data_IF_604435525990
#
_entry.id   IF_604435525990
#
_cell.length_a   1.000
_cell.length_b   1.000
_cell.length_c   1.000
_cell.angle_alpha   90.00
_cell.angle_beta   90.00
_cell.angle_gamma   90.00
#
_symmetry.space_group_name_H-M   'P 1'
#
loop_
_entity.id
_entity.type
_entity.pdbx_description
1 polymer ?
#
# COMPACT_ATOMS: atom_id res chain seq x y z
N UNK A 1 -15.49 2.84 11.76
CA UNK A 1 -14.37 3.09 11.31
C UNK A 1 -13.15 3.88 11.67
N UNK A 2 -13.39 5.21 12.22
CA UNK A 2 -12.52 6.05 12.69
C UNK A 2 -11.89 5.68 13.48
N UNK A 3 -12.36 5.10 14.65
CA UNK A 3 -11.92 4.75 16.16
C UNK A 3 -10.81 3.51 15.48
N UNK A 4 -11.22 2.86 14.19
CA UNK A 4 -9.87 1.40 14.14
C UNK A 4 -8.81 2.25 13.22
N UNK A 5 -9.19 3.21 12.38
CA UNK A 5 -7.83 4.04 11.52
C UNK A 5 -6.92 4.67 12.65
N UNK A 6 -7.97 5.33 14.47
CA UNK A 6 -6.91 5.59 14.88
C UNK A 6 -5.72 4.65 15.68
N UNK A 7 -6.71 3.22 16.21
CA UNK A 7 -5.91 2.14 16.65
C UNK A 7 -4.79 2.10 16.25
N UNK A 8 -5.33 1.69 14.72
CA UNK A 8 -3.78 1.00 14.10
C UNK A 8 -3.10 2.05 13.65
N UNK A 9 -3.22 3.09 13.39
CA UNK A 9 -2.03 4.29 13.11
C UNK A 9 -1.18 4.79 14.81
N UNK A 10 -1.73 4.32 15.78
CA UNK A 10 -0.74 4.54 17.00
C UNK A 10 0.13 2.77 17.57
N UNK A 11 -0.20 1.85 16.39
CA UNK A 11 -0.01 0.12 16.39
C UNK A 11 1.79 0.83 16.48
N UNK A 12 2.58 -0.23 17.41
CA UNK A 12 3.93 0.19 16.85
C UNK A 12 4.43 -0.23 15.58
N UNK A 13 4.22 -1.40 15.30
CA UNK A 13 4.78 -1.83 14.38
C UNK A 13 4.36 -1.25 13.00
N UNK A 14 3.32 -0.37 12.71
CA UNK A 14 2.94 0.60 11.67
C UNK A 14 3.75 1.65 11.80
N UNK A 15 4.06 2.11 13.39
CA UNK A 15 4.43 3.64 13.13
C UNK A 15 6.39 3.00 12.40
N UNK A 16 7.00 2.38 12.91
CA UNK A 16 8.17 1.59 12.64
C UNK A 16 8.24 1.78 11.27
N UNK A 17 7.32 1.28 10.83
CA UNK A 17 7.34 1.06 8.96
C UNK A 17 7.15 2.29 8.57
N UNK A 18 6.36 3.33 9.23
CA UNK A 18 5.92 4.65 8.81
C UNK A 18 6.85 5.67 9.20
N UNK A 19 8.27 5.30 9.81
CA UNK A 19 9.43 6.01 9.94
C UNK A 19 9.30 7.25 10.68
N UNK A 20 8.14 7.26 11.34
CA UNK A 20 7.80 8.37 12.30
C UNK A 20 7.09 8.13 13.69
N UNK A 21 7.60 8.09 15.05
CA UNK A 21 6.86 7.70 15.83
C UNK A 21 5.80 8.78 16.66
N UNK A 22 5.69 9.82 16.00
CA UNK A 22 4.74 10.71 16.71
C UNK A 22 3.55 10.89 15.44
N UNK A 23 2.21 10.71 15.87
CA UNK A 23 1.17 10.72 14.95
C UNK A 23 1.41 12.34 13.96
N UNK A 24 1.13 12.28 12.79
CA UNK A 24 1.20 13.35 11.72
C UNK A 24 0.39 14.91 11.86
N UNK A 25 0.38 15.49 12.65
CA UNK A 25 -0.22 16.39 13.24
C UNK A 25 -1.82 17.07 11.94
N UNK A 26 -0.98 16.77 10.27
CA UNK A 26 -2.23 16.81 9.35
C UNK A 26 -2.98 15.39 9.19
N UNK A 27 -2.64 14.17 10.12
CA UNK A 27 -3.64 13.25 9.74
C UNK A 27 -2.75 12.22 8.59
N UNK A 28 -1.83 12.79 8.07
CA UNK A 28 -1.37 11.73 7.20
C UNK A 28 -1.30 10.42 7.00
N UNK A 29 -1.07 9.49 8.00
CA UNK A 29 -0.92 8.94 8.44
C UNK A 29 -1.84 7.95 8.58
N UNK A 30 -2.76 8.39 9.39
CA UNK A 30 -4.61 7.44 9.17
C UNK A 30 -4.90 8.06 7.81
N UNK A 31 -4.53 8.92 7.10
CA UNK A 31 -4.47 8.97 5.55
C UNK A 31 -4.66 7.47 4.78
N UNK A 32 -3.79 7.15 5.15
CA UNK A 32 -2.47 5.89 4.43
C UNK A 32 -3.35 4.58 4.92
N UNK A 33 -3.43 4.43 5.77
CA UNK A 33 -4.43 3.10 6.82
C UNK A 33 -6.04 3.19 5.39
N UNK A 34 -6.56 4.11 5.87
CA UNK A 34 -7.78 4.42 5.10
C UNK A 34 -7.54 4.14 3.37
N UNK A 35 -6.90 4.86 2.89
CA UNK A 35 -6.45 4.53 1.52
C UNK A 35 -6.25 3.04 1.07
N UNK A 36 -5.21 2.69 2.06
CA UNK A 36 -5.20 1.14 1.76
C UNK A 36 -6.15 0.08 1.53
N UNK A 37 -7.25 0.74 2.37
CA UNK A 37 -8.65 -0.46 2.65
C UNK A 37 -9.60 0.38 1.34
N UNK A 38 -9.82 1.30 0.55
CA UNK A 38 -10.40 1.86 0.00
C UNK A 38 -9.80 1.50 -1.65
N UNK A 39 -8.23 1.68 -2.05
CA UNK A 39 -8.24 1.32 -2.70
C UNK A 39 -7.99 -0.48 -2.95
N UNK A 40 -7.67 -1.00 -1.84
CA UNK A 40 -7.89 -2.74 -2.43
C UNK A 40 -8.63 -2.98 -2.75
N UNK A 41 -10.18 -2.40 -2.34
CA UNK A 41 -11.82 -3.03 -2.39
C UNK A 41 -11.93 -3.57 -3.93
N UNK A 42 -12.52 -4.28 -4.19
CA UNK A 42 -13.13 -4.62 -5.05
C UNK A 42 -13.63 -4.10 -5.95
N UNK A 43 -14.36 -2.75 -5.78
CA UNK A 43 -14.56 -1.91 -6.98
C UNK A 43 -13.47 -1.39 -7.75
N UNK A 44 -12.79 -0.64 -6.89
CA UNK A 44 -11.15 -0.40 -7.50
C UNK A 44 -10.38 -1.34 -8.16
N UNK A 45 -10.04 -2.38 -7.39
CA UNK A 45 -9.30 -3.43 -8.12
C UNK A 45 -10.02 -4.10 -9.64
N UNK A 46 -10.72 -4.99 -9.18
CA UNK A 46 -11.45 -5.82 -10.24
C UNK A 46 -13.14 -5.44 -10.91
N UNK A 47 -13.37 -4.14 -10.55
CA UNK A 47 -14.55 -4.19 -11.25
C UNK A 47 -14.21 -3.46 -12.34
N UNK A 48 -14.80 -3.23 -13.53
CA UNK A 48 -15.09 -2.60 -15.29
C UNK A 48 -15.93 -1.26 -14.53
N UNK A 49 -16.55 -1.47 -14.18
CA UNK A 49 -17.99 0.01 -13.48
C UNK A 49 -16.89 1.03 -12.91
N UNK A 50 -15.37 0.50 -12.38
CA UNK A 50 -14.26 1.29 -11.40
C UNK A 50 -14.42 3.17 -12.80
N UNK A 51 -14.61 4.01 -11.63
CA UNK A 51 -14.04 5.58 -11.92
C UNK A 51 -12.96 5.55 -12.69
N UNK A 52 -12.94 5.76 -13.86
CA UNK A 52 -11.59 6.25 -14.46
C UNK A 52 -10.46 7.08 -13.68
N UNK A 53 -10.70 7.79 -12.93
CA UNK A 53 -9.87 8.70 -11.98
C UNK A 53 -10.96 8.88 -11.15
N UNK A 54 -10.45 8.81 -9.94
CA UNK A 54 -10.69 9.04 -8.41
C UNK A 54 -9.82 10.13 -7.73
N UNK A 55 -11.29 11.07 -7.44
CA UNK A 55 -10.61 12.29 -6.19
C UNK A 55 -10.04 12.09 -5.09
N UNK A 56 -9.45 11.59 -4.60
CA UNK A 56 -8.42 10.89 -3.86
C UNK A 56 -9.20 11.13 -2.31
N UNK A 57 -9.66 12.21 -1.75
CA UNK A 57 -10.07 13.05 -0.56
C UNK A 57 -11.64 12.87 -0.93
N UNK A 58 -12.83 13.03 -1.52
CA UNK A 58 -14.02 12.76 -2.20
C UNK A 58 -14.25 11.10 -2.02
N UNK A 59 -13.13 10.42 -1.99
CA UNK A 59 -13.56 8.66 -2.35
C UNK A 59 -13.37 8.34 -1.41
N UNK A 60 -12.50 8.67 -0.43
CA UNK A 60 -11.78 8.35 0.85
C UNK A 60 -13.03 8.51 1.90
N UNK A 61 -13.61 9.66 1.99
CA UNK A 61 -15.08 10.53 2.70
C UNK A 61 -15.83 9.75 2.34
N UNK A 62 -16.43 9.01 0.92
CA UNK A 62 -17.38 8.15 0.63
C UNK A 62 -17.45 6.42 1.13
N UNK A 63 -16.05 6.30 0.83
CA UNK A 63 -15.63 4.52 1.09
C UNK A 63 -15.68 4.74 3.07
N UNK A 64 -15.42 5.87 3.68
CA UNK A 64 -15.41 6.15 5.22
C UNK A 64 -17.33 5.68 5.37
N UNK A 65 -18.44 6.48 4.98
CA UNK A 65 -19.52 6.60 4.84
C UNK A 65 -20.56 5.51 4.81
N UNK A 66 -19.67 4.63 4.01
CA UNK A 66 -20.45 2.92 3.51
C UNK A 66 -19.88 2.00 4.30
N UNK A 67 -18.62 2.42 5.06
CA UNK A 67 -17.55 1.39 5.23
C UNK A 67 -18.07 1.17 6.99
N UNK A 68 -19.08 1.55 7.55
CA UNK A 68 -19.01 1.54 9.21
C UNK A 68 -19.76 0.65 9.97
N UNK A 69 -19.61 -0.59 9.55
CA UNK A 69 -20.47 -1.60 9.98
C UNK A 69 -19.61 -2.29 10.41
N UNK A 70 -19.60 -2.81 12.27
CA UNK A 70 -19.00 -2.90 13.56
C UNK A 70 -18.38 -4.37 12.42
N UNK A 71 -19.38 -5.07 12.15
CA UNK A 71 -18.77 -6.74 11.77
C UNK A 71 -18.03 -6.93 10.47
N UNK A 72 -17.61 -5.55 10.33
CA UNK A 72 -16.22 -5.89 9.18
C UNK A 72 -15.01 -5.33 10.06
N UNK A 73 -15.07 -4.50 11.50
CA UNK A 73 -13.74 -4.32 12.01
C UNK A 73 -12.78 -5.18 11.70
N UNK A 74 -13.09 -6.01 13.16
CA UNK A 74 -12.14 -7.40 12.97
C UNK A 74 -11.44 -7.55 11.94
N UNK A 75 -12.23 -8.39 10.94
CA UNK A 75 -11.81 -8.43 9.68
C UNK A 75 -10.54 -7.41 8.88
N UNK A 76 -11.02 -5.97 9.00
CA UNK A 76 -10.15 -5.21 8.25
C UNK A 76 -8.71 -5.05 9.33
N UNK A 77 -8.87 -5.17 10.85
CA UNK A 77 -7.95 -4.76 11.38
C UNK A 77 -7.11 -5.92 11.45
N UNK A 78 -7.10 -7.30 11.10
CA UNK A 78 -6.56 -8.35 11.04
C UNK A 78 -5.74 -7.94 9.60
N UNK A 79 -6.98 -7.93 8.84
CA UNK A 79 -6.25 -8.18 7.09
C UNK A 79 -5.04 -6.46 7.21
N UNK A 80 -5.31 -5.34 7.83
CA UNK A 80 -3.94 -4.50 7.50
C UNK A 80 -3.10 -4.64 8.97
N UNK A 81 -3.11 -5.41 9.54
CA UNK A 81 -1.86 -5.96 10.55
C UNK A 81 -0.92 -7.19 10.10
N UNK A 82 -1.93 -8.19 9.08
CA UNK A 82 -0.99 -9.59 8.86
C UNK A 82 -0.79 -8.88 7.51
N UNK A 83 -0.83 -7.79 6.50
CA UNK A 83 -0.36 -7.74 5.60
C UNK A 83 1.13 -6.71 5.89
N UNK A 84 0.90 -5.72 7.19
CA UNK A 84 2.54 -4.73 7.63
C UNK A 84 3.21 -6.15 8.28
N UNK A 85 2.64 -6.70 8.70
CA UNK A 85 3.67 -7.43 9.34
C UNK A 85 4.50 -8.36 8.42
N UNK A 86 4.10 -8.76 7.71
CA UNK A 86 4.37 -9.46 6.45
C UNK A 86 5.45 -8.91 5.05
N UNK A 87 5.17 -7.75 5.32
CA UNK A 87 6.00 -6.32 4.79
C UNK A 87 7.02 -5.80 5.48
N UNK A 88 6.65 -5.89 6.66
CA UNK A 88 7.78 -5.62 7.73
C UNK A 88 9.19 -7.07 7.75
N UNK A 89 8.36 -8.42 7.89
CA UNK A 89 8.95 -9.05 8.02
C UNK A 89 9.84 -9.35 6.54
N UNK A 90 9.93 -9.34 5.07
CA UNK A 90 10.50 -9.61 4.16
C UNK A 90 11.07 -8.42 3.43
N UNK A 91 10.52 -7.55 3.63
CA UNK A 91 10.82 -5.81 2.91
C UNK A 91 11.77 -5.26 3.86
N UNK A 92 11.44 -5.31 5.36
CA UNK A 92 12.50 -4.90 6.33
C UNK A 92 11.75 -2.72 6.48
N UNK A 93 12.76 -2.21 7.33
CA UNK A 93 12.01 -0.62 7.69
C UNK A 93 12.18 0.10 6.81
N UNK A 94 12.61 -0.25 5.33
CA UNK A 94 12.59 0.73 4.11
C UNK A 94 11.56 0.31 2.93
N UNK A 95 10.74 -0.80 3.18
CA UNK A 95 9.81 -1.64 2.94
C UNK A 95 9.06 -0.47 1.79
N UNK A 96 8.81 0.90 2.07
CA UNK A 96 7.96 2.11 1.52
C UNK A 96 9.21 3.29 0.70
N UNK A 97 10.22 2.91 1.20
CA UNK A 97 11.05 3.84 0.65
C UNK A 97 11.53 3.84 -0.84
N UNK A 98 11.30 4.91 -2.18
CA UNK A 98 11.91 4.85 -3.07
C UNK A 98 13.42 5.19 -3.39
N UNK A 99 13.49 4.67 -4.53
CA UNK A 99 15.01 4.82 -4.68
C UNK A 99 15.65 6.73 -5.56
N UNK A 100 16.47 6.82 -5.02
CA UNK A 100 16.75 8.14 -5.53
C UNK A 100 16.78 8.60 -7.05
N UNK A 101 15.97 9.51 -7.44
CA UNK A 101 15.93 10.31 -8.94
C UNK A 101 17.77 10.57 -9.73
N UNK A 102 18.70 11.03 -8.18
CA UNK A 102 19.75 10.92 -9.16
C UNK A 102 20.94 9.84 -9.01
N UNK A 103 20.48 8.99 -8.48
CA UNK A 103 21.37 7.22 -7.92
C UNK A 103 20.64 5.98 -7.51
N UNK A 104 20.09 5.01 -8.31
CA UNK A 104 18.89 4.26 -8.41
C UNK A 104 19.91 3.55 -7.41
N UNK A 105 21.15 3.40 -7.10
CA UNK A 105 22.01 2.62 -5.49
C UNK A 105 21.13 3.06 -4.71
N UNK A 106 20.84 4.67 -4.29
CA UNK A 106 20.62 5.03 -2.56
C UNK A 106 18.83 4.86 -2.47
N UNK A 107 18.13 4.44 -1.05
CA UNK A 107 16.65 4.88 -0.92
C UNK A 107 16.70 6.32 -0.59
N UNK A 108 15.71 6.78 -0.74
CA UNK A 108 15.43 8.17 -0.12
C UNK A 108 14.82 7.87 1.30
N UNK A 109 15.04 8.30 2.07
CA UNK A 109 14.68 8.04 3.30
C UNK A 109 13.32 9.27 4.10
N UNK A 110 12.26 9.20 2.49
CA UNK A 110 11.06 9.79 2.98
C UNK A 110 10.18 7.92 2.57
N UNK A 111 8.80 8.13 3.33
CA UNK A 111 7.84 7.59 2.80
C UNK A 111 7.28 7.53 1.42
N UNK A 112 6.94 6.99 0.76
CA UNK A 112 6.66 7.05 -0.62
C UNK A 112 4.66 6.27 -0.72
N UNK A 113 4.00 7.24 -1.08
CA UNK A 113 2.40 7.19 -0.73
C UNK A 113 2.52 6.47 -1.84
N UNK A 114 2.62 6.10 -3.15
CA UNK A 114 2.89 5.54 -4.20
C UNK A 114 3.07 3.98 -3.71
N UNK A 115 3.94 4.03 -3.17
CA UNK A 115 5.09 2.66 -2.97
C UNK A 115 4.19 2.13 -2.27
N UNK A 116 3.63 3.02 -1.14
CA UNK A 116 2.97 2.13 -0.09
C UNK A 116 2.06 1.48 -0.23
N UNK A 117 1.00 2.30 -1.68
CA UNK A 117 0.08 1.37 -2.20
C UNK A 117 -0.08 -0.09 -2.75
N UNK A 118 1.54 0.09 -3.59
CA UNK A 118 1.75 -0.70 -4.59
C UNK A 118 1.67 -2.04 -3.72
N UNK A 119 2.74 -2.14 -2.33
CA UNK A 119 3.02 -2.83 -2.06
C UNK A 119 2.13 -3.57 -0.42
N UNK A 120 1.12 -2.61 0.35
CA UNK A 120 0.48 -2.99 1.04
C UNK A 120 -0.48 -3.66 0.53
N UNK A 121 -1.18 -3.28 -0.56
CA UNK A 121 -2.06 -3.91 -1.75
C UNK A 121 -1.68 -5.37 -1.64
N UNK A 122 -0.64 -5.44 -2.45
CA UNK A 122 -0.24 -6.24 -3.44
C UNK A 122 0.04 -7.63 -2.24
N UNK A 123 0.46 -7.33 -0.67
CA UNK A 123 0.93 -8.44 0.44
C UNK A 123 -0.64 -8.49 0.75
N UNK A 124 -1.58 -7.98 0.51
CA UNK A 124 -3.32 -8.17 1.47
C UNK A 124 -3.78 -9.12 0.21
N UNK A 125 -3.55 -8.78 -1.60
CA UNK A 125 -4.09 -9.76 -2.11
C UNK A 125 -3.68 -10.90 -2.02
N UNK A 126 -2.10 -11.04 -1.82
CA UNK A 126 -1.26 -12.25 -1.53
C UNK A 126 -1.77 -13.42 -0.57
N UNK A 127 -1.65 -12.44 0.51
CA UNK A 127 -2.57 -13.31 1.73
C UNK A 127 -3.63 -13.75 1.35
N UNK A 128 -4.95 -13.24 0.88
CA UNK A 128 -6.45 -13.54 0.55
C UNK A 128 -6.12 -14.95 -0.61
N UNK A 129 -5.14 -14.56 -1.11
CA UNK A 129 -5.12 -15.42 -2.05
C UNK A 129 -4.76 -16.63 -1.81
N UNK A 130 -3.78 -17.09 -0.85
CA UNK A 130 -3.15 -17.62 -0.12
C UNK A 130 -1.72 -18.09 -1.47
N UNK A 131 -1.39 -17.09 -1.90
CA UNK A 131 -0.12 -16.48 -3.38
C UNK A 131 1.44 -16.17 -2.25
N UNK A 132 1.07 -16.32 -0.62
CA UNK A 132 2.34 -15.40 -0.07
C UNK A 132 3.46 -16.63 0.01
N UNK A 133 4.33 -16.92 -1.24
CA UNK A 133 5.05 -18.02 -1.42
C UNK A 133 6.34 -16.99 -2.10
N UNK A 134 7.39 -17.76 -2.56
CA UNK A 134 8.94 -17.08 -2.52
C UNK A 134 9.26 -15.96 -2.19
N UNK A 135 9.14 -15.76 -1.07
CA UNK A 135 9.36 -14.53 -0.31
C UNK A 135 11.08 -14.18 0.05
N UNK A 136 11.68 -15.21 -0.53
CA UNK A 136 12.82 -15.48 -0.54
C UNK A 136 13.89 -14.21 -1.39
N UNK A 137 14.34 -13.27 -1.23
CA UNK A 137 15.23 -12.55 -2.04
C UNK A 137 13.55 -11.40 -2.29
N UNK A 138 12.32 -10.85 -1.69
CA UNK A 138 11.50 -10.17 -2.35
C UNK A 138 12.06 -8.46 -2.38
N UNK A 139 13.08 -8.30 -1.26
CA UNK A 139 13.24 -6.86 -1.21
C UNK A 139 14.17 -6.60 -2.45
N UNK A 140 15.04 -7.64 -2.84
CA UNK A 140 15.51 -7.45 -4.28
C UNK A 140 15.01 -7.45 -5.46
N UNK A 141 13.87 -8.15 -5.34
CA UNK A 141 12.77 -8.17 -6.58
C UNK A 141 12.11 -6.69 -6.47
N UNK A 142 11.89 -5.83 -5.31
CA UNK A 142 11.20 -4.80 -5.24
C UNK A 142 12.03 -3.61 -5.62
N UNK A 143 13.76 -4.18 -5.77
CA UNK A 143 14.61 -3.06 -5.69
C UNK A 143 14.98 -3.33 -7.19
N UNK A 144 14.50 -3.94 -8.02
CA UNK A 144 14.68 -3.88 -9.44
C UNK A 144 13.85 -3.79 -10.31
N UNK A 145 12.53 -3.63 -9.74
CA UNK A 145 11.31 -3.45 -10.03
C UNK A 145 11.83 -1.49 -9.83
N UNK A 146 12.01 -1.40 -9.04
CA UNK A 146 12.15 0.32 -8.87
C UNK A 146 13.25 0.81 -10.03
N UNK A 147 14.16 0.24 -10.43
CA UNK A 147 14.73 0.40 -11.34
C UNK A 147 14.20 0.73 -13.32
N UNK A 148 12.67 -0.05 -13.00
CA UNK A 148 12.35 0.23 -14.18
C UNK A 148 11.80 1.66 -14.35
N UNK A 149 12.20 1.87 -15.49
CA UNK A 149 11.50 3.48 -15.85
C UNK A 149 9.78 3.76 -15.93
N UNK A 150 9.71 2.59 -16.68
CA UNK A 150 7.94 2.16 -16.56
C UNK A 150 6.77 2.42 -15.22
N UNK A 151 7.77 1.69 -14.21
CA UNK A 151 7.64 1.64 -13.17
C UNK A 151 7.24 3.36 -11.88
N UNK A 152 9.18 4.08 -12.20
CA UNK A 152 8.77 4.94 -11.83
C UNK A 152 7.77 5.87 -12.54
N UNK A 153 7.53 6.37 -14.01
CA UNK A 153 6.49 6.60 -14.46
C UNK A 153 4.94 6.64 -13.86
N UNK A 154 4.60 4.97 -13.57
CA UNK A 154 3.43 5.01 -12.40
C UNK A 154 3.62 5.66 -11.45
N UNK A 155 4.46 5.17 -10.36
CA UNK A 155 4.40 6.08 -9.11
C UNK A 155 4.55 7.27 -9.67
N UNK A 156 4.52 8.28 -10.19
CA UNK A 156 4.85 9.79 -10.21
C UNK A 156 3.92 10.38 -11.29
N UNK A 157 2.87 9.51 -11.91
CA UNK A 157 2.34 10.28 -12.66
C UNK A 157 0.74 9.80 -12.75
N UNK A 158 -0.04 10.67 -12.84
CA UNK A 158 -1.69 10.85 -12.50
C UNK A 158 -2.12 9.58 -11.78
N UNK A 159 -1.54 9.61 -10.47
CA UNK A 159 -1.00 8.32 -9.86
C UNK A 159 -2.91 7.86 -9.20
N UNK A 160 -3.76 8.97 -9.24
CA UNK A 160 -5.21 8.60 -8.91
C UNK A 160 -5.61 8.18 -10.12
N UNK A 161 -5.48 7.78 -11.24
CA UNK A 161 -6.19 6.94 -12.56
C UNK A 161 -6.50 5.39 -11.58
N UNK A 162 -7.50 5.00 -12.10
CA UNK A 162 -7.74 3.40 -11.63
C UNK A 162 -6.59 2.28 -12.41
N UNK A 163 -6.95 2.79 -13.56
CA UNK A 163 -5.71 2.21 -14.27
C UNK A 163 -4.79 1.50 -13.74
N UNK A 164 -4.02 2.94 -13.63
CA UNK A 164 -2.68 3.28 -13.21
C UNK A 164 -2.31 2.58 -11.73
N UNK A 165 -3.36 2.70 -11.26
CA UNK A 165 -3.66 2.08 -9.53
C UNK A 165 -3.14 0.48 -9.63
N UNK A 166 -4.14 0.06 -10.72
CA UNK A 166 -3.96 -1.81 -10.94
C UNK A 166 -2.66 -1.85 -11.48
N UNK A 167 -2.82 -1.16 -12.45
CA UNK A 167 -0.95 -1.82 -12.76
C UNK A 167 0.30 -1.51 -11.80
N UNK A 168 0.45 -0.50 -11.29
CA UNK A 168 1.13 -0.46 -10.32
C UNK A 168 1.14 -1.95 -9.52
N UNK A 169 0.03 -2.36 -8.25
CA UNK A 169 -0.46 -3.09 -7.88
C UNK A 169 -0.11 -4.37 -8.28
N UNK A 170 -0.43 -4.59 -9.74
CA UNK A 170 -0.13 -5.91 -11.11
C UNK A 170 1.75 -6.18 -10.99
N UNK A 171 2.50 -4.93 -10.96
CA UNK A 171 3.29 -5.11 -11.54
C UNK A 171 4.46 -5.30 -10.28
N UNK A 172 3.83 -4.84 -8.89
CA UNK A 172 4.71 -5.07 -7.62
C UNK A 172 4.15 -6.20 -7.15
N UNK A 173 3.49 -6.58 -7.52
CA UNK A 173 2.87 -8.26 -7.21
C UNK A 173 3.38 -9.58 -7.80
N UNK A 174 3.40 -9.29 -9.18
CA UNK A 174 4.32 -10.14 -9.68
C UNK A 174 5.47 -10.25 -9.40
N UNK A 175 5.85 -9.03 -9.25
CA UNK A 175 7.69 -8.56 -8.80
C UNK A 175 7.66 -9.64 -7.15
N UNK A 176 6.80 -9.24 -6.44
CA UNK A 176 7.16 -9.75 -5.23
C UNK A 176 7.15 -11.39 -5.02
N UNK A 177 5.84 -11.66 -5.88
CA UNK A 177 5.29 -13.20 -5.83
C UNK A 177 5.34 -13.72 -6.75
N UNK A 178 5.68 -13.91 -7.88
CA UNK A 178 6.01 -14.43 -9.67
C UNK A 178 7.14 -14.78 -9.96
N UNK A 179 7.99 -13.23 -9.39
CA UNK A 179 8.98 -13.14 -9.95
C UNK A 179 10.42 -14.71 -9.57
N UNK A 180 11.10 -14.95 -10.47
CA UNK A 180 12.03 -15.85 -10.32
C UNK A 180 13.01 -14.68 -9.87
#
# INVERSE_FOLDING_TARGET
MNSLLLKLNEWPVWRDLFGKKIIDERMRDVEYILRFYALSSTEILFSDDAPSRISLKKYLNQFMGETNKESLMNEMEESFKSAIIQVKEHLGDSAFHNISPSNSDILVDRFSPTLFDSILISFHLAIKNGDIHNLNNASDRKYRLLQDDNFQNLLSQETMRVHKIRDRVNLMYDALFRGN
#
